data_IF_234078471234
#
_entry.id   IF_234078471234
#
_cell.length_a   1.000
_cell.length_b   1.000
_cell.length_c   1.000
_cell.angle_alpha   90.00
_cell.angle_beta   90.00
_cell.angle_gamma   90.00
#
_symmetry.space_group_name_H-M   'P 1'
#
loop_
_entity.id
_entity.type
_entity.pdbx_description
1 polymer ?
#
# COMPACT_ATOMS: atom_id res chain seq x y z
N UNK A 1 4.09 30.46 2.35
CA UNK A 1 3.49 29.42 2.76
C UNK A 1 4.79 28.44 2.38
N UNK A 2 4.82 27.48 3.13
CA UNK A 2 5.57 26.34 3.16
C UNK A 2 5.52 25.68 1.96
N UNK A 3 6.41 24.80 0.87
CA UNK A 3 5.97 24.10 -0.31
C UNK A 3 4.76 23.23 0.49
N UNK A 4 5.36 22.56 1.77
CA UNK A 4 4.33 21.09 2.36
C UNK A 4 3.17 21.83 2.31
N UNK A 5 2.60 22.90 2.93
CA UNK A 5 1.25 23.42 3.19
C UNK A 5 0.71 23.27 2.00
N UNK A 6 1.09 24.24 0.98
CA UNK A 6 0.54 24.00 -0.73
C UNK A 6 0.37 22.32 -1.09
N UNK A 7 2.04 21.53 -0.62
CA UNK A 7 0.75 19.77 -0.90
C UNK A 7 -0.29 19.78 -0.12
N UNK A 8 -0.22 20.19 0.92
CA UNK A 8 -1.48 19.16 2.11
C UNK A 8 -2.78 20.11 1.67
N UNK A 9 -2.81 21.48 1.37
CA UNK A 9 -3.85 21.68 1.04
C UNK A 9 -4.20 21.51 -0.72
N UNK A 10 -3.52 20.88 -1.37
CA UNK A 10 -3.76 20.50 -2.77
C UNK A 10 -4.16 18.85 -2.69
N UNK A 11 -3.58 18.43 -1.71
CA UNK A 11 -4.30 17.13 -1.28
C UNK A 11 -5.71 16.82 -0.82
N UNK A 12 -6.07 17.85 0.20
CA UNK A 12 -7.55 18.29 0.96
C UNK A 12 -8.67 18.54 -0.15
N UNK A 13 -8.25 19.83 -1.03
CA UNK A 13 -9.18 19.89 -1.76
C UNK A 13 -9.61 19.06 -2.98
N UNK A 14 -8.40 18.10 -3.63
CA UNK A 14 -8.42 17.24 -4.41
C UNK A 14 -9.63 15.98 -4.01
N UNK A 15 -9.38 15.81 -2.53
CA UNK A 15 -9.99 14.95 -1.93
C UNK A 15 -11.64 15.39 -2.04
N UNK A 16 -11.78 15.96 -1.25
CA UNK A 16 -12.70 16.66 -1.35
C UNK A 16 -13.87 16.80 -1.96
N UNK A 17 -13.13 17.42 -3.78
CA UNK A 17 -13.81 16.99 -4.99
C UNK A 17 -14.19 15.83 -5.25
N UNK A 18 -12.96 14.71 -5.19
CA UNK A 18 -13.05 13.56 -5.71
C UNK A 18 -14.94 12.70 -4.77
N UNK A 19 -14.12 12.87 -3.41
CA UNK A 19 -15.67 13.00 -2.67
C UNK A 19 -16.91 13.28 -2.47
N UNK A 20 -17.12 14.36 -3.50
CA UNK A 20 -18.40 15.13 -3.65
C UNK A 20 -18.68 14.78 -5.24
N UNK A 21 -18.02 14.43 -6.16
CA UNK A 21 -18.47 14.03 -7.54
C UNK A 21 -18.64 12.80 -7.28
N UNK A 22 -18.19 11.79 -6.58
CA UNK A 22 -18.80 10.49 -6.94
C UNK A 22 -19.32 10.12 -5.46
N UNK A 23 -19.90 10.65 -4.48
CA UNK A 23 -21.23 10.86 -3.73
C UNK A 23 -20.67 9.69 -2.98
N UNK A 24 -19.65 9.18 -2.58
CA UNK A 24 -18.89 7.94 -1.45
C UNK A 24 -17.85 8.78 -0.79
N UNK A 25 -17.64 8.81 0.35
CA UNK A 25 -16.38 9.15 1.26
C UNK A 25 -15.04 8.05 0.45
N UNK A 26 -15.50 7.02 0.32
CA UNK A 26 -14.40 6.19 -0.10
C UNK A 26 -14.47 5.82 -1.32
N UNK A 27 -13.35 6.75 -2.42
CA UNK A 27 -12.76 6.17 -3.79
C UNK A 27 -11.52 6.40 -3.89
N UNK A 28 -10.58 5.56 -4.82
CA UNK A 28 -9.26 5.76 -5.10
C UNK A 28 -8.98 7.01 -4.94
N UNK A 29 -9.51 7.97 -5.68
CA UNK A 29 -8.63 9.60 -5.75
C UNK A 29 -8.72 9.83 -4.79
N UNK A 30 -9.86 9.90 -3.58
CA UNK A 30 -10.02 10.29 -2.11
C UNK A 30 -9.08 9.69 -1.24
N UNK A 31 -8.97 7.90 -1.26
CA UNK A 31 -8.11 7.51 -0.73
C UNK A 31 -6.70 8.00 -0.78
N UNK A 32 -6.22 7.79 -1.87
CA UNK A 32 -4.71 7.87 -2.64
C UNK A 32 -4.22 9.74 -1.82
N UNK A 33 -5.24 10.77 -1.86
CA UNK A 33 -4.83 11.89 -1.83
C UNK A 33 -4.85 12.24 0.03
N UNK A 34 -6.31 11.46 0.51
CA UNK A 34 -5.87 11.47 1.66
C UNK A 34 -4.44 10.83 2.53
N UNK A 35 -3.93 9.90 2.34
CA UNK A 35 -3.00 9.35 2.53
C UNK A 35 -2.00 10.34 2.27
N UNK A 36 -2.06 10.51 1.28
CA UNK A 36 -0.62 11.69 0.77
C UNK A 36 -0.55 12.84 1.83
N UNK A 37 -2.09 13.40 1.93
CA UNK A 37 -2.28 14.91 2.69
C UNK A 37 -1.79 13.84 4.17
N UNK A 38 -2.05 12.90 4.78
CA UNK A 38 -1.33 12.47 6.11
C UNK A 38 0.36 12.49 6.14
N UNK A 39 0.54 12.30 4.97
CA UNK A 39 1.86 11.87 5.19
C UNK A 39 2.74 13.64 5.18
N UNK A 40 2.08 14.05 4.60
CA UNK A 40 2.57 15.53 4.66
C UNK A 40 2.18 16.31 5.46
N UNK A 41 1.08 16.04 6.26
CA UNK A 41 1.38 16.39 7.97
C UNK A 41 1.73 15.82 8.87
N UNK A 42 1.94 14.75 8.57
CA UNK A 42 2.89 14.18 9.86
C UNK A 42 4.56 14.68 9.20
N UNK A 43 4.64 15.13 8.41
CA UNK A 43 6.05 15.61 8.15
C UNK A 43 6.61 16.99 8.22
N UNK A 44 5.66 17.86 9.12
CA UNK A 44 5.53 18.52 9.52
C UNK A 44 5.46 19.29 11.12
N UNK A 45 4.96 17.84 11.63
CA UNK A 45 5.04 17.75 12.99
C UNK A 45 5.68 16.96 13.98
N UNK A 46 6.79 16.39 13.58
CA UNK A 46 7.69 15.39 13.82
C UNK A 46 9.04 16.26 14.19
N UNK A 47 9.25 16.27 15.76
CA UNK A 47 10.58 17.17 15.96
C UNK A 47 11.64 16.16 15.46
N UNK A 48 11.24 15.09 15.28
CA UNK A 48 12.91 14.33 15.95
C UNK A 48 12.54 13.65 13.81
N UNK A 49 12.23 14.34 13.07
CA UNK A 49 12.53 13.86 11.76
C UNK A 49 13.21 15.06 10.28
N UNK A 50 14.32 14.80 9.95
CA UNK A 50 14.46 15.53 8.81
C UNK A 50 13.41 16.13 8.32
N UNK A 51 13.38 17.81 8.12
CA UNK A 51 12.54 18.49 6.99
C UNK A 51 13.09 17.92 5.73
N UNK A 52 11.70 17.44 5.04
CA UNK A 52 11.91 17.22 3.85
C UNK A 52 12.33 17.78 2.74
N UNK A 53 13.24 18.12 1.77
CA UNK A 53 13.96 19.22 1.02
C UNK A 53 12.39 19.47 0.38
N UNK A 54 12.97 20.14 -0.38
CA UNK A 54 11.64 20.93 -1.15
C UNK A 54 11.39 20.23 -2.70
N UNK A 55 12.42 19.67 -3.35
CA UNK A 55 12.81 19.17 -4.42
C UNK A 55 10.99 17.87 -4.40
N UNK A 56 11.57 16.92 -2.83
CA UNK A 56 11.19 15.52 -2.81
C UNK A 56 9.52 16.23 -2.31
N UNK A 57 9.39 17.11 -1.87
CA UNK A 57 8.07 17.65 -1.69
C UNK A 57 7.15 17.71 -3.00
N UNK A 58 8.31 18.98 -3.60
CA UNK A 58 7.79 18.89 -5.33
C UNK A 58 7.24 17.74 -6.19
N UNK A 59 8.27 16.86 -6.26
CA UNK A 59 8.11 15.01 -6.82
C UNK A 59 6.69 14.30 -5.93
N UNK A 60 6.34 14.62 -5.12
CA UNK A 60 4.99 14.29 -4.32
C UNK A 60 3.98 14.74 -4.52
N UNK A 61 4.18 15.93 -4.97
CA UNK A 61 2.75 16.99 -5.61
C UNK A 61 2.80 16.62 -7.21
N UNK A 62 4.01 16.74 -7.55
CA UNK A 62 3.56 16.01 -9.23
C UNK A 62 3.11 14.99 -9.41
N UNK A 63 3.63 13.66 -8.63
CA UNK A 63 2.83 12.32 -8.66
C UNK A 63 1.42 12.29 -8.17
N UNK A 64 0.73 13.33 -7.32
CA UNK A 64 -0.48 13.62 -6.94
C UNK A 64 -1.76 14.14 -8.11
N UNK A 65 -1.07 15.25 -8.61
CA UNK A 65 -0.95 15.74 -9.96
C UNK A 65 -1.15 15.04 -11.05
N UNK A 66 -0.43 14.27 -11.26
CA UNK A 66 -0.07 12.87 -12.76
C UNK A 66 -1.30 11.97 -12.05
N UNK A 67 -1.45 11.20 -11.20
CA UNK A 67 -2.89 10.27 -10.33
C UNK A 67 -4.09 11.19 -11.03
N UNK A 68 -4.19 12.38 -10.36
CA UNK A 68 -5.32 12.63 -10.06
C UNK A 68 -5.96 13.12 -12.06
N UNK A 69 -5.32 13.52 -12.81
CA UNK A 69 -5.24 13.96 -14.30
C UNK A 69 -5.38 12.18 -14.92
N UNK A 70 -4.58 11.56 -14.37
CA UNK A 70 -5.21 9.81 -14.75
C UNK A 70 -6.26 9.42 -14.80
N UNK A 71 -6.85 9.56 -13.17
CA UNK A 71 -8.48 9.05 -12.42
C UNK A 71 -9.23 10.35 -13.61
N UNK A 72 -8.90 11.60 -13.90
CA UNK A 72 -9.91 12.27 -14.27
C UNK A 72 -10.23 11.78 -16.36
N UNK A 73 -9.15 11.51 -16.20
CA UNK A 73 -8.91 10.66 -17.88
C UNK A 73 -9.62 9.91 -18.37
N UNK A 74 -9.13 8.66 -17.77
CA UNK A 74 -10.06 7.28 -17.36
C UNK A 74 -11.34 7.40 -17.34
N UNK A 75 -12.09 8.31 -16.67
CA UNK A 75 -13.54 8.61 -16.26
C UNK A 75 -14.03 9.51 -17.46
N UNK A 76 -13.35 10.43 -18.18
CA UNK A 76 -13.17 10.55 -19.35
C UNK A 76 -13.92 10.28 -21.31
N UNK A 77 -12.58 9.39 -20.82
CA UNK A 77 -12.57 8.47 -22.15
C UNK A 77 -13.49 7.36 -22.47
N UNK A 78 -13.84 7.13 -21.13
CA UNK A 78 -13.86 6.02 -20.83
C UNK A 78 -13.88 4.24 -21.67
N UNK A 79 -12.35 4.56 -22.48
CA UNK A 79 -11.81 3.73 -23.01
C UNK A 79 -11.82 2.03 -22.27
N UNK A 80 -12.89 1.18 -22.66
CA UNK A 80 -12.67 0.09 -22.13
C UNK A 80 -11.90 -0.61 -23.67
N UNK A 81 -10.55 -0.90 -23.16
CA UNK A 81 -9.56 -1.97 -24.19
C UNK A 81 -10.15 -3.36 -23.43
N UNK A 82 -11.26 -3.73 -24.42
CA UNK A 82 -11.66 -5.05 -24.60
C UNK A 82 -10.89 -5.95 -25.40
N UNK A 83 -10.04 -6.55 -24.40
CA UNK A 83 -9.30 -7.24 -25.07
C UNK A 83 -10.17 -8.54 -25.69
N UNK A 84 -10.05 -9.29 -26.90
CA UNK A 84 -10.73 -10.13 -27.54
C UNK A 84 -11.07 -11.07 -26.59
N UNK A 85 -12.92 -11.90 -26.83
CA UNK A 85 -13.65 -12.65 -25.90
C UNK A 85 -12.65 -14.00 -25.71
N UNK A 86 -12.34 -13.82 -24.32
CA UNK A 86 -11.56 -15.01 -23.57
C UNK A 86 -12.53 -15.81 -23.29
N UNK A 87 -12.89 -16.67 -24.33
CA UNK A 87 -13.82 -17.97 -24.53
C UNK A 87 -14.35 -18.25 -22.91
N UNK A 88 -15.82 -18.47 -22.74
CA UNK A 88 -16.47 -18.72 -21.37
C UNK A 88 -16.00 -19.76 -20.26
N UNK A 89 -14.95 -19.00 -20.26
CA UNK A 89 -14.78 -19.65 -18.08
C UNK A 89 -15.79 -19.48 -17.13
N UNK A 90 -17.39 -19.21 -18.11
CA UNK A 90 -18.70 -18.88 -16.68
C UNK A 90 -18.25 -19.42 -16.00
N UNK A 91 -18.05 -20.81 -15.90
CA UNK A 91 -18.64 -22.22 -15.51
C UNK A 91 -17.49 -22.76 -13.92
N UNK A 92 -16.15 -22.08 -14.06
CA UNK A 92 -14.93 -22.33 -13.57
C UNK A 92 -14.98 -21.06 -12.30
N UNK A 93 -15.68 -20.48 -11.56
CA UNK A 93 -15.71 -19.83 -10.34
C UNK A 93 -14.41 -20.81 -9.17
N UNK A 94 -13.41 -19.74 -9.41
CA UNK A 94 -11.99 -20.34 -9.51
C UNK A 94 -11.96 -19.48 -7.85
N UNK A 95 -12.74 -21.23 -6.96
CA UNK A 95 -12.70 -20.90 -5.45
C UNK A 95 -11.54 -20.65 -4.98
N UNK A 96 -10.94 -19.66 -4.24
CA UNK A 96 -10.04 -19.71 -3.69
C UNK A 96 -9.45 -20.32 -2.50
N UNK A 97 -8.59 -21.52 -2.43
CA UNK A 97 -8.44 -22.75 -1.64
C UNK A 97 -7.76 -21.61 -0.38
N UNK A 98 -9.00 -21.07 0.56
CA UNK A 98 -8.90 -19.98 1.52
C UNK A 98 -7.89 -20.88 3.13
N UNK A 99 -8.02 -22.40 2.76
CA UNK A 99 -7.22 -23.05 3.75
C UNK A 99 -5.29 -22.37 3.48
N UNK A 100 -4.89 -22.24 2.48
CA UNK A 100 -4.09 -22.38 2.19
C UNK A 100 -3.20 -20.95 2.22
N UNK A 101 -4.66 -20.20 1.78
CA UNK A 101 -4.13 -18.54 1.31
C UNK A 101 -3.88 -17.99 3.17
N UNK A 102 -4.71 -18.33 3.84
CA UNK A 102 -4.97 -18.33 5.21
C UNK A 102 -3.42 -18.63 5.82
N UNK A 103 -2.51 -19.99 5.26
CA UNK A 103 -1.32 -20.53 6.13
C UNK A 103 -0.36 -19.39 5.48
N UNK A 104 -0.36 -19.27 3.88
CA UNK A 104 0.60 -18.16 3.37
C UNK A 104 0.47 -16.53 3.91
N UNK A 105 -0.53 -16.01 4.29
CA UNK A 105 -0.73 -15.02 4.64
C UNK A 105 -0.58 -15.03 6.16
N UNK A 106 -0.47 -15.91 7.25
CA UNK A 106 0.27 -15.82 8.44
C UNK A 106 1.39 -16.51 8.93
N UNK A 107 2.17 -16.74 8.07
CA UNK A 107 3.74 -17.23 7.55
C UNK A 107 4.12 -16.30 7.12
N UNK A 108 3.51 -15.25 6.65
CA UNK A 108 4.00 -13.68 5.66
C UNK A 108 4.16 -12.73 7.45
N UNK A 109 2.83 -12.68 7.64
CA UNK A 109 2.78 -12.16 9.04
C UNK A 109 3.67 -12.23 10.08
N UNK A 110 3.87 -13.39 10.36
CA UNK A 110 4.69 -13.35 11.49
C UNK A 110 6.27 -13.63 10.70
N UNK A 111 6.81 -13.39 9.26
CA UNK A 111 7.66 -12.76 8.99
C UNK A 111 8.18 -11.31 9.25
N UNK A 112 7.15 -10.51 9.01
CA UNK A 112 6.83 -8.83 9.34
C UNK A 112 6.78 -8.91 10.70
N UNK A 113 6.03 -9.49 11.34
CA UNK A 113 6.02 -9.56 12.98
C UNK A 113 7.47 -9.41 13.29
N UNK A 114 8.36 -10.32 13.03
CA UNK A 114 9.90 -10.96 14.00
C UNK A 114 10.95 -9.18 12.85
N UNK A 115 10.31 -9.41 11.33
CA UNK A 115 11.01 -8.07 11.26
C UNK A 115 11.01 -6.58 12.20
N UNK A 116 9.76 -6.64 12.74
CA UNK A 116 9.50 -5.23 13.13
C UNK A 116 9.51 -5.11 15.12
N UNK A 117 9.67 -6.81 14.84
CA UNK A 117 10.72 -6.88 16.42
C UNK A 117 12.00 -6.05 16.61
N UNK A 118 12.85 -7.30 15.57
CA UNK A 118 14.30 -6.56 15.18
C UNK A 118 14.59 -5.12 14.97
N UNK A 119 13.40 -4.60 14.25
CA UNK A 119 13.63 -3.02 13.86
C UNK A 119 13.41 -2.55 15.47
N UNK A 120 12.48 -2.79 16.09
CA UNK A 120 12.50 -2.02 17.42
C UNK A 120 13.67 -2.36 18.78
N UNK A 121 14.02 -3.31 18.26
CA UNK A 121 15.03 -3.79 19.75
C UNK A 121 16.54 -3.00 19.38
N UNK A 122 16.71 -2.86 18.06
CA UNK A 122 18.03 -2.16 16.79
C UNK A 122 17.59 -0.86 16.61
N UNK A 123 16.52 -0.44 16.67
CA UNK A 123 16.04 1.10 16.52
C UNK A 123 15.80 2.23 17.91
N UNK A 124 16.06 1.31 18.75
CA UNK A 124 15.24 1.95 20.18
C UNK A 124 13.95 2.97 19.91
N UNK A 125 13.38 3.21 18.66
CA UNK A 125 11.92 4.04 18.59
C UNK A 125 11.74 3.41 16.54
N UNK A 126 10.24 4.14 16.99
CA UNK A 126 9.40 3.88 15.78
C UNK A 126 9.92 5.19 14.90
N UNK A 127 11.52 5.12 14.49
CA UNK A 127 11.31 6.48 13.63
C UNK A 127 11.79 5.91 12.21
N UNK A 128 11.08 6.58 11.73
CA UNK A 128 10.38 5.65 10.44
C UNK A 128 11.86 5.81 9.35
N UNK A 129 12.67 7.05 9.51
CA UNK A 129 13.97 7.71 8.78
C UNK A 129 15.12 6.58 9.18
N UNK A 130 14.88 6.16 10.75
CA UNK A 130 16.48 4.75 10.79
C UNK A 130 15.68 3.41 10.21
N UNK A 131 13.91 3.10 10.24
CA UNK A 131 13.99 1.46 9.54
C UNK A 131 13.97 2.29 8.11
N UNK A 132 14.13 3.27 7.19
CA UNK A 132 13.33 3.56 5.69
C UNK A 132 15.77 3.61 5.42
N UNK A 133 16.75 3.87 6.36
CA UNK A 133 17.74 3.77 6.37
C UNK A 133 18.53 2.97 6.79
N UNK A 134 18.01 1.71 7.23
CA UNK A 134 18.33 0.76 7.50
C UNK A 134 18.18 -0.29 6.60
N UNK A 135 16.53 0.19 5.88
CA UNK A 135 16.34 -0.92 4.67
C UNK A 135 16.74 -0.52 3.28
N UNK A 136 17.55 0.84 3.64
CA UNK A 136 18.61 1.63 2.51
C UNK A 136 20.02 1.06 2.26
N UNK A 137 20.27 1.41 3.64
CA UNK A 137 21.89 0.93 3.51
C UNK A 137 21.67 -0.39 3.24
N UNK A 138 22.13 -0.97 2.49
CA UNK A 138 21.85 -2.33 2.12
C UNK A 138 23.09 -3.55 3.27
N UNK A 139 23.11 -3.05 4.69
CA UNK A 139 23.61 -2.92 6.13
C UNK A 139 21.92 -4.24 6.46
N UNK A 140 21.35 -4.92 5.80
CA UNK A 140 20.38 -6.10 5.83
C UNK A 140 21.10 -7.32 6.72
N UNK A 141 22.57 -7.17 7.00
CA UNK A 141 23.66 -7.87 7.16
C UNK A 141 23.40 -7.94 8.89
N UNK A 142 22.79 -6.91 9.26
CA UNK A 142 22.51 -7.43 11.28
C UNK A 142 21.87 -7.88 11.24
N UNK A 143 22.39 -9.55 10.98
CA UNK A 143 21.96 -11.05 11.38
C UNK A 143 20.12 -11.58 10.58
N UNK A 144 20.29 -11.33 9.62
CA UNK A 144 19.44 -12.14 8.40
C UNK A 144 20.77 -13.32 8.12
N UNK A 145 20.16 -14.62 8.15
CA UNK A 145 21.45 -15.89 7.23
C UNK A 145 20.89 -15.60 6.10
N UNK A 146 22.01 -16.22 5.07
CA UNK A 146 21.51 -15.84 3.55
C UNK A 146 20.64 -16.44 3.33
N UNK A 147 20.41 -17.93 3.71
CA UNK A 147 18.94 -18.58 3.36
C UNK A 147 17.66 -17.98 4.14
N UNK A 148 17.72 -17.10 4.58
CA UNK A 148 16.72 -16.39 5.47
C UNK A 148 16.40 -15.13 4.91
N UNK A 149 17.12 -14.32 4.01
CA UNK A 149 16.97 -13.41 2.88
C UNK A 149 16.24 -14.16 1.72
N UNK A 150 17.13 -14.93 1.40
CA UNK A 150 16.33 -15.38 0.41
C UNK A 150 15.50 -15.92 0.07
N UNK A 151 14.23 -16.44 1.52
CA UNK A 151 12.97 -16.83 2.08
C UNK A 151 12.36 -15.63 1.11
N UNK A 152 12.80 -14.86 2.10
CA UNK A 152 12.22 -12.87 2.30
C UNK A 152 11.48 -12.83 0.57
N UNK A 153 12.88 -12.41 0.10
CA UNK A 153 12.79 -12.62 -1.55
C UNK A 153 11.92 -13.17 -2.58
N UNK A 154 12.36 -14.48 -2.57
CA UNK A 154 11.73 -15.68 -3.32
C UNK A 154 10.34 -15.81 -2.79
N UNK A 155 9.63 -16.28 -1.82
CA UNK A 155 8.61 -16.44 -1.19
C UNK A 155 7.41 -15.40 -0.73
N UNK A 156 8.22 -14.61 0.42
CA UNK A 156 7.81 -13.84 1.27
C UNK A 156 7.13 -12.28 0.70
N UNK A 157 7.78 -11.70 0.00
CA UNK A 157 7.58 -11.01 -1.05
C UNK A 157 6.75 -10.91 -1.85
N UNK A 158 7.01 -12.08 -2.97
CA UNK A 158 5.98 -12.63 -4.04
C UNK A 158 4.47 -12.75 -3.19
N UNK A 159 4.68 -13.27 -2.34
CA UNK A 159 3.16 -13.88 -1.57
C UNK A 159 2.07 -12.95 -1.00
N UNK A 160 2.97 -11.70 -0.14
CA UNK A 160 2.58 -10.35 0.38
C UNK A 160 2.09 -9.23 -0.90
N UNK A 161 2.76 -9.53 -1.86
CA UNK A 161 2.07 -8.46 -3.26
C UNK A 161 0.91 -9.07 -3.86
N UNK A 162 1.16 -10.65 -3.75
CA UNK A 162 -0.57 -11.56 -4.57
C UNK A 162 -1.30 -11.15 -3.63
N UNK A 163 -1.16 -11.45 -2.80
CA UNK A 163 -2.51 -11.58 -1.77
C UNK A 163 -3.51 -10.50 -1.23
N UNK A 164 -3.13 -9.44 -1.17
CA UNK A 164 -4.09 -8.09 -1.89
C UNK A 164 -5.00 -8.14 -3.11
N UNK A 165 -4.23 -8.48 -3.87
CA UNK A 165 -4.63 -8.97 -5.46
C UNK A 165 -6.03 -9.91 -5.71
N UNK A 166 -5.53 -11.34 -5.00
CA UNK A 166 -6.31 -12.36 -4.59
C UNK A 166 -7.76 -11.68 -3.58
N UNK A 167 -7.40 -11.44 -2.48
CA UNK A 167 -8.80 -10.97 -1.86
C UNK A 167 -9.72 -9.62 -2.30
N UNK A 168 -9.20 -9.19 -3.24
CA UNK A 168 -9.74 -7.92 -3.95
C UNK A 168 -10.47 -8.74 -5.27
N UNK A 169 -10.16 -9.53 -5.83
CA UNK A 169 -10.49 -10.90 -6.47
C UNK A 169 -11.87 -11.71 -5.68
N UNK A 170 -11.64 -12.12 -4.53
CA UNK A 170 -12.54 -12.99 -3.26
C UNK A 170 -13.74 -12.15 -3.20
N UNK A 171 -13.58 -10.54 -2.71
CA UNK A 171 -14.36 -9.65 -2.07
C UNK A 171 -15.47 -9.26 -3.42
N UNK A 172 -15.11 -9.67 -4.74
CA UNK A 172 -16.04 -9.17 -6.03
C UNK A 172 -16.61 -10.24 -6.70
N UNK A 173 -16.09 -11.28 -6.60
CA UNK A 173 -16.40 -12.45 -7.41
C UNK A 173 -16.14 -13.87 -6.53
N UNK A 174 -15.93 -13.78 -5.25
CA UNK A 174 -15.97 -14.84 -4.64
C UNK A 174 -16.94 -14.50 -3.35
N UNK A 175 -16.94 -15.67 -2.34
CA UNK A 175 -17.27 -15.80 -1.07
C UNK A 175 -17.75 -14.79 -0.19
N UNK A 176 -16.82 -14.00 -0.44
CA UNK A 176 -16.31 -12.70 0.99
C UNK A 176 -15.80 -13.03 2.47
N UNK A 177 -14.63 -13.79 1.70
CA UNK A 177 -14.38 -14.55 3.57
C UNK A 177 -13.84 -13.72 4.60
N UNK A 178 -14.40 -13.01 5.36
CA UNK A 178 -14.41 -12.35 6.02
C UNK A 178 -13.05 -12.34 6.71
N UNK A 179 -12.35 -13.71 6.96
CA UNK A 179 -11.53 -14.12 7.90
C UNK A 179 -9.77 -13.82 6.97
N UNK A 180 -10.48 -14.16 5.32
CA UNK A 180 -8.86 -13.77 5.01
C UNK A 180 -8.99 -12.34 4.59
N UNK A 181 -9.82 -11.62 4.40
CA UNK A 181 -9.89 -10.04 4.55
C UNK A 181 -8.79 -9.56 5.97
N UNK A 182 -9.57 -9.77 7.02
CA UNK A 182 -9.09 -9.25 8.07
C UNK A 182 -7.43 -9.91 8.37
N UNK A 183 -6.99 -11.25 8.08
CA UNK A 183 -5.47 -11.43 8.15
C UNK A 183 -5.01 -10.75 7.23
N UNK A 184 -5.26 -10.51 6.00
CA UNK A 184 -4.83 -9.36 4.70
C UNK A 184 -4.48 -7.94 5.12
N UNK A 185 -5.34 -7.55 6.16
CA UNK A 185 -5.49 -6.40 6.16
C UNK A 185 -4.08 -6.22 7.35
N UNK A 186 -4.21 -7.15 8.07
CA UNK A 186 -3.78 -7.14 9.29
C UNK A 186 -1.99 -7.92 9.18
N UNK A 187 -2.49 -8.47 8.14
CA UNK A 187 -0.59 -8.36 7.11
C UNK A 187 0.16 -7.00 6.78
N UNK A 188 -0.78 -6.30 5.85
CA UNK A 188 -0.58 -4.99 5.01
C UNK A 188 -0.23 -4.23 6.33
N UNK A 189 -0.64 -4.22 7.07
CA UNK A 189 -0.59 -3.17 8.58
C UNK A 189 1.37 -3.58 9.08
N UNK A 190 1.24 -4.67 9.48
CA UNK A 190 2.50 -5.48 10.20
C UNK A 190 3.93 -4.57 9.06
N UNK A 191 3.32 -5.26 7.47
CA UNK A 191 4.24 -4.94 6.60
C UNK A 191 4.58 -3.07 6.65
N UNK A 192 3.71 -2.25 6.64
CA UNK A 192 3.56 -1.13 6.70
C UNK A 192 4.48 -0.62 7.77
N UNK A 193 4.35 -1.18 8.83
CA UNK A 193 5.36 -0.71 10.29
C UNK A 193 6.53 -0.99 9.85
N UNK A 194 6.72 -2.91 9.59
CA UNK A 194 8.01 -3.10 9.58
C UNK A 194 9.30 -2.41 7.84
N UNK A 195 8.34 -2.34 7.36
CA UNK A 195 9.00 -1.83 5.67
C UNK A 195 9.01 -0.49 5.25
N UNK A 196 8.12 0.35 6.04
CA UNK A 196 7.58 1.75 5.82
C UNK A 196 6.62 1.75 4.58
N UNK A 197 6.88 0.85 3.73
CA UNK A 197 6.04 0.76 2.46
C UNK A 197 4.69 0.94 2.18
N UNK A 198 4.21 1.84 1.25
CA UNK A 198 2.55 2.57 1.67
C UNK A 198 2.24 1.74 0.63
N UNK A 199 3.08 1.39 -0.31
CA UNK A 199 2.35 0.77 -1.78
C UNK A 199 1.27 -0.26 -1.44
N UNK A 200 1.43 -1.45 -0.88
CA UNK A 200 0.32 -2.43 -0.47
C UNK A 200 -1.26 -2.33 -0.03
N UNK A 201 -0.90 -0.71 0.70
CA UNK A 201 -2.25 -0.64 1.00
C UNK A 201 -3.04 0.34 0.24
N UNK A 202 -2.66 0.94 -0.85
CA UNK A 202 -2.62 1.63 -1.97
C UNK A 202 -3.02 0.68 -2.79
N UNK A 203 -2.75 -0.60 -3.27
CA UNK A 203 -2.70 -1.58 -4.00
C UNK A 203 -4.72 -2.41 -4.09
N UNK A 204 -4.38 -2.57 -2.20
CA UNK A 204 -5.39 -3.35 -2.15
C UNK A 204 -7.24 -2.30 -2.53
N UNK A 205 -6.92 -0.92 -2.29
CA UNK A 205 -8.06 0.04 -2.46
C UNK A 205 -8.13 0.50 -3.73
N UNK A 206 -7.36 0.18 -4.54
CA UNK A 206 -7.08 0.24 -6.34
C UNK A 206 -7.86 -0.85 -6.67
N UNK A 207 -7.86 -2.15 -6.38
CA UNK A 207 -8.21 -3.39 -6.77
C UNK A 207 -9.64 -3.53 -5.79
N UNK A 208 -10.06 -3.09 -4.98
CA UNK A 208 -11.34 -2.74 -4.43
C UNK A 208 -12.19 -1.73 -5.15
N UNK A 209 -11.78 -1.29 -5.94
CA UNK A 209 -12.88 -0.10 -6.64
C UNK A 209 -12.87 -0.01 -8.45
#
# INVERSE_FOLDING_TARGET
MSLVQIGIAFCFIVALVAMRKERTVINPLSVFCFVWMAVLFFSTNTTRLDYPQNETIGWIIIGVGAYTLGYIFQRILKIRFTFGSWTTLRDQVAIPRYKLLLFCASVCMLFFLRDLILVFLNGGSFNLRYIQQFLRSSDYTIVSNPIENAINLLFIQPIAFALPAICAVDIFYGEKNKRLITITVLMLLFKMMSTANRSGFLLLFIYIY
#
